data_IF_514880383856
#
_entry.id   IF_514880383856
#
_cell.length_a   1.000
_cell.length_b   1.000
_cell.length_c   1.000
_cell.angle_alpha   90.00
_cell.angle_beta   90.00
_cell.angle_gamma   90.00
#
_symmetry.space_group_name_H-M   'P 1'
#
loop_
_entity.id
_entity.type
_entity.pdbx_description
1 polymer ?
#
# COMPACT_ATOMS: atom_id res chain seq x y z
N UNK A 1 -44.09 19.25 -6.19
CA UNK A 1 -44.63 20.22 -5.17
C UNK A 1 -42.83 20.24 -4.58
N UNK A 2 -41.95 21.63 -4.89
CA UNK A 2 -41.05 21.57 -4.92
C UNK A 2 -40.75 22.84 -3.18
N UNK A 3 -39.89 21.55 -2.74
CA UNK A 3 -39.70 23.12 -0.84
C UNK A 3 -39.08 23.60 -1.40
N UNK A 4 -38.98 24.73 -1.34
CA UNK A 4 -38.29 25.87 -1.01
C UNK A 4 -37.76 26.45 -0.20
N UNK A 5 -36.54 25.76 0.09
CA UNK A 5 -35.64 25.77 1.15
C UNK A 5 -35.11 27.35 1.58
N UNK A 6 -36.16 27.64 2.73
CA UNK A 6 -36.08 29.22 3.71
C UNK A 6 -34.29 29.26 3.83
N UNK A 7 -33.81 29.93 3.23
CA UNK A 7 -32.65 30.37 3.49
C UNK A 7 -32.69 31.02 4.44
N UNK A 8 -33.00 31.10 6.07
CA UNK A 8 -32.85 31.71 6.80
C UNK A 8 -31.62 32.55 6.97
N UNK A 9 -30.98 33.71 6.87
CA UNK A 9 -30.24 34.61 7.15
C UNK A 9 -28.61 33.85 7.87
N UNK A 10 -28.20 33.41 6.79
CA UNK A 10 -27.18 32.61 7.03
C UNK A 10 -26.17 33.99 7.65
N UNK A 11 -25.78 33.75 8.78
CA UNK A 11 -24.03 34.30 9.20
C UNK A 11 -22.90 33.89 8.49
N UNK A 12 -22.62 34.97 8.01
CA UNK A 12 -21.36 34.64 6.94
C UNK A 12 -20.01 33.90 7.75
N UNK A 13 -20.02 33.92 8.36
CA UNK A 13 -18.86 33.44 9.51
C UNK A 13 -19.29 31.75 9.98
N UNK A 14 -20.25 31.64 10.26
CA UNK A 14 -20.74 29.97 9.96
C UNK A 14 -20.78 29.37 8.49
N UNK A 15 -21.18 30.04 7.48
CA UNK A 15 -20.75 29.63 6.06
C UNK A 15 -19.24 29.69 5.62
N UNK A 16 -18.46 30.48 6.36
CA UNK A 16 -16.75 30.12 6.14
C UNK A 16 -16.67 28.49 6.95
N UNK A 17 -16.89 28.70 8.26
CA UNK A 17 -16.52 27.74 9.37
C UNK A 17 -16.94 26.14 8.55
N UNK A 18 -18.34 25.87 8.00
CA UNK A 18 -18.76 24.94 7.35
C UNK A 18 -18.15 24.62 5.74
N UNK A 19 -17.25 25.29 5.40
CA UNK A 19 -16.93 25.55 3.54
C UNK A 19 -15.38 24.75 4.53
N UNK A 20 -14.49 25.27 5.46
CA UNK A 20 -13.46 25.34 5.85
C UNK A 20 -13.11 23.68 6.56
N UNK A 21 -14.25 23.51 7.01
CA UNK A 21 -14.50 21.71 8.03
C UNK A 21 -14.19 20.91 6.81
N UNK A 22 -15.45 20.79 5.76
CA UNK A 22 -15.59 20.22 4.80
C UNK A 22 -14.64 20.39 3.64
N UNK A 23 -13.63 21.61 3.70
CA UNK A 23 -12.09 21.05 2.93
C UNK A 23 -11.41 20.25 3.74
N UNK A 24 -10.89 20.63 4.88
CA UNK A 24 -10.40 19.62 5.75
C UNK A 24 -10.72 18.44 5.47
N UNK A 25 -11.80 18.12 5.99
CA UNK A 25 -12.36 16.57 6.15
C UNK A 25 -12.18 15.90 4.60
N UNK A 26 -12.48 16.53 3.29
CA UNK A 26 -12.05 16.19 2.16
C UNK A 26 -10.93 15.94 1.94
N UNK A 27 -9.35 17.03 2.53
CA UNK A 27 -8.27 16.70 2.69
C UNK A 27 -7.74 15.48 2.71
N UNK A 28 -8.27 15.32 4.25
CA UNK A 28 -7.75 14.15 5.35
C UNK A 28 -8.17 12.71 4.68
N UNK A 29 -9.31 12.79 3.65
CA UNK A 29 -9.58 11.37 2.62
C UNK A 29 -8.88 11.13 1.63
N UNK A 30 -7.65 11.59 1.48
CA UNK A 30 -6.61 10.92 0.30
C UNK A 30 -5.29 10.80 1.01
N UNK A 31 -4.89 10.70 2.55
CA UNK A 31 -4.13 10.47 3.09
C UNK A 31 -4.42 8.92 3.43
N UNK A 32 -5.28 8.71 3.37
CA UNK A 32 -5.18 7.36 4.18
C UNK A 32 -4.96 6.02 2.14
N UNK A 33 -4.81 6.88 1.02
CA UNK A 33 -4.34 5.72 0.06
C UNK A 33 -2.95 5.86 -0.44
N UNK A 34 -2.08 6.42 0.94
CA UNK A 34 -0.68 6.65 0.43
C UNK A 34 0.00 6.35 1.63
N UNK A 35 -0.91 5.73 2.68
CA UNK A 35 0.13 5.01 3.62
C UNK A 35 0.74 3.68 3.37
N UNK A 36 2.22 3.95 2.48
CA UNK A 36 2.83 2.95 1.95
C UNK A 36 2.84 1.21 3.95
N UNK A 37 2.29 0.96 3.36
CA UNK A 37 2.18 -0.15 4.08
C UNK A 37 3.53 -0.40 5.13
N UNK A 38 4.20 0.08 6.41
CA UNK A 38 5.43 -0.37 6.98
C UNK A 38 5.41 -2.05 6.29
N UNK A 39 4.81 -3.16 6.11
CA UNK A 39 5.48 -4.52 6.02
C UNK A 39 5.34 -5.26 4.56
N UNK A 40 5.30 -3.88 3.62
CA UNK A 40 5.49 -4.45 2.41
C UNK A 40 6.77 -4.54 1.71
N UNK A 41 7.05 -5.41 1.15
CA UNK A 41 8.58 -5.92 0.70
C UNK A 41 8.66 -6.22 -0.39
N UNK A 42 10.06 -6.22 -1.22
CA UNK A 42 9.90 -6.41 -2.71
C UNK A 42 10.90 -7.69 -2.63
N UNK A 43 10.12 -8.31 -2.88
CA UNK A 43 10.93 -10.25 -3.06
C UNK A 43 11.37 -10.22 -4.73
N UNK A 44 11.88 -11.47 -4.55
CA UNK A 44 12.57 -11.54 -5.93
C UNK A 44 12.98 -13.21 -6.04
N UNK A 45 12.82 -14.39 -6.97
CA UNK A 45 13.47 -15.77 -6.61
C UNK A 45 14.80 -15.57 -7.31
N UNK A 46 15.60 -16.03 -6.49
CA UNK A 46 16.97 -16.58 -6.70
C UNK A 46 17.52 -17.38 -6.95
N UNK A 47 18.10 -18.27 -7.90
CA UNK A 47 18.75 -19.53 -8.24
C UNK A 47 20.37 -19.62 -7.83
N UNK A 48 20.23 -20.73 -7.23
CA UNK A 48 22.12 -20.83 -6.77
C UNK A 48 22.11 -22.49 -7.59
N UNK A 49 23.33 -22.35 -8.37
CA UNK A 49 23.93 -23.56 -8.73
C UNK A 49 25.16 -23.45 -8.00
N UNK A 50 25.92 -24.66 -6.76
CA UNK A 50 27.23 -24.88 -6.45
C UNK A 50 27.59 -23.34 -5.97
N UNK A 51 26.35 -23.12 -5.02
CA UNK A 51 26.87 -21.25 -4.59
C UNK A 51 26.66 -20.24 -5.52
N UNK A 52 27.14 -20.50 -6.93
CA UNK A 52 26.91 -19.34 -8.01
C UNK A 52 25.39 -19.13 -8.15
N UNK A 53 25.12 -17.69 -8.64
CA UNK A 53 23.91 -17.35 -9.03
C UNK A 53 23.59 -17.41 -10.18
N UNK A 54 22.58 -18.77 -11.05
CA UNK A 54 22.83 -19.13 -12.35
C UNK A 54 21.34 -18.44 -12.75
N UNK A 55 20.19 -18.08 -11.34
CA UNK A 55 19.31 -17.14 -12.18
C UNK A 55 18.76 -16.72 -11.25
N UNK A 56 17.96 -15.28 -11.70
CA UNK A 56 17.22 -14.34 -10.68
C UNK A 56 16.32 -13.70 -11.28
N UNK A 57 14.53 -13.97 -10.78
CA UNK A 57 13.44 -13.37 -11.07
C UNK A 57 13.23 -12.24 -10.82
N UNK A 58 12.24 -11.21 -11.45
CA UNK A 58 11.85 -9.73 -11.23
C UNK A 58 11.22 -9.71 -9.92
N UNK A 59 11.76 -8.25 -9.40
CA UNK A 59 10.91 -7.83 -8.26
C UNK A 59 9.70 -7.56 -8.46
N UNK A 60 9.21 -8.35 -7.18
CA UNK A 60 7.55 -8.62 -6.72
C UNK A 60 7.04 -7.78 -5.67
N UNK A 61 6.41 -6.89 -5.11
CA UNK A 61 6.17 -6.47 -4.05
C UNK A 61 4.78 -7.56 -3.54
N UNK A 62 5.30 -7.72 -2.11
CA UNK A 62 4.20 -8.67 -1.41
C UNK A 62 3.62 -7.36 -0.12
N UNK A 63 2.92 -7.76 0.67
CA UNK A 63 2.28 -7.15 1.63
C UNK A 63 1.84 -8.02 2.60
N UNK A 64 2.22 -7.99 3.85
CA UNK A 64 1.23 -8.24 5.13
C UNK A 64 1.43 -10.19 4.84
N UNK A 65 0.23 -10.58 4.81
CA UNK A 65 0.10 -12.31 4.60
C UNK A 65 0.72 -13.09 3.86
N UNK A 66 0.93 -12.31 2.47
CA UNK A 66 1.58 -12.74 0.99
C UNK A 66 3.70 -12.90 1.45
N UNK A 67 3.48 -11.32 1.87
CA UNK A 67 4.65 -11.40 2.43
C UNK A 67 5.50 -12.89 3.26
N UNK A 68 5.00 -12.71 4.49
CA UNK A 68 5.00 -14.03 5.62
C UNK A 68 5.00 -15.19 4.62
N UNK A 69 3.94 -15.69 3.95
CA UNK A 69 4.07 -16.97 3.05
C UNK A 69 5.13 -17.25 2.13
N UNK A 70 5.58 -15.80 2.01
CA UNK A 70 7.33 -15.83 0.60
C UNK A 70 8.42 -15.67 1.34
N UNK A 71 8.38 -15.03 2.47
CA UNK A 71 10.06 -14.76 3.69
C UNK A 71 9.89 -16.20 3.76
N UNK A 72 11.54 -16.48 3.95
CA UNK A 72 12.41 -17.34 3.84
C UNK A 72 12.13 -18.57 3.26
N UNK A 73 11.12 -18.52 2.25
CA UNK A 73 11.10 -19.87 1.44
C UNK A 73 12.36 -20.45 0.89
N UNK A 74 13.20 -21.45 1.04
CA UNK A 74 14.20 -21.95 0.21
C UNK A 74 13.94 -23.56 -0.26
N UNK A 75 14.01 -23.61 -1.49
CA UNK A 75 14.10 -25.36 -1.32
C UNK A 75 15.40 -25.57 -2.76
N UNK A 76 16.10 -26.61 -2.18
CA UNK A 76 17.39 -27.15 -2.74
C UNK A 76 16.65 -28.91 -3.34
N UNK A 77 17.44 -28.33 -4.91
CA UNK A 77 17.25 -29.96 -5.46
C UNK A 77 17.99 -30.20 -6.16
N UNK A 78 19.30 -31.53 -6.04
CA UNK A 78 20.28 -31.59 -5.76
C UNK A 78 21.32 -30.55 -5.85
N UNK A 79 22.09 -30.16 -6.60
CA UNK A 79 22.91 -29.12 -6.37
C UNK A 79 22.49 -27.56 -6.80
N UNK A 80 21.28 -27.85 -7.14
CA UNK A 80 20.29 -26.43 -7.21
C UNK A 80 19.94 -25.87 -5.84
N UNK A 81 20.29 -24.69 -5.49
CA UNK A 81 18.94 -23.72 -4.54
C UNK A 81 18.50 -22.54 -5.10
N UNK A 82 17.16 -22.95 -4.51
CA UNK A 82 16.30 -21.36 -5.04
C UNK A 82 15.90 -21.10 -3.70
N UNK A 83 16.19 -19.30 -3.62
CA UNK A 83 15.80 -18.89 -2.32
C UNK A 83 15.19 -17.55 -2.88
N UNK A 84 14.07 -17.41 -2.06
CA UNK A 84 13.22 -16.07 -1.74
C UNK A 84 14.33 -14.77 -1.46
N UNK A 85 14.25 -14.21 -1.88
CA UNK A 85 14.99 -12.38 -1.20
C UNK A 85 14.43 -11.28 -1.41
N UNK A 86 14.44 -11.10 -0.39
CA UNK A 86 13.54 -10.07 -0.04
C UNK A 86 14.41 -8.66 0.57
N UNK A 87 13.51 -7.36 0.40
CA UNK A 87 14.86 -5.96 0.66
C UNK A 87 14.02 -5.30 1.24
#
# INVERSE_FOLDING_TARGET
MARIICFSKINTKQVIFIVFFVAIVGALSFISACVKDDNCKDCRIQTYENGALVSSGDWVEYCDQALRDVEGQTSTVGNMTTKMVCR
#
